data_IF_757672792592
#
_entry.id   IF_757672792592
#
_cell.length_a   1.000
_cell.length_b   1.000
_cell.length_c   1.000
_cell.angle_alpha   90.00
_cell.angle_beta   90.00
_cell.angle_gamma   90.00
#
_symmetry.space_group_name_H-M   'P 1'
#
loop_
_entity.id
_entity.type
_entity.pdbx_description
1 polymer ?
#
# COMPACT_ATOMS: atom_id res chain seq x y z
N UNK A 1 5.65 -9.31 -8.09
CA UNK A 1 5.72 -11.01 -8.63
C UNK A 1 5.83 -11.67 -10.40
N UNK A 2 4.34 -11.40 -10.70
CA UNK A 2 4.03 -11.98 -12.13
C UNK A 2 4.93 -11.28 -12.89
N UNK A 3 5.67 -10.14 -12.82
CA UNK A 3 6.10 -9.05 -13.86
C UNK A 3 7.64 -9.70 -14.22
N UNK A 4 7.95 -10.00 -12.82
CA UNK A 4 9.24 -10.53 -12.69
C UNK A 4 9.64 -12.21 -13.21
N UNK A 5 8.97 -13.26 -12.57
CA UNK A 5 8.44 -14.00 -13.48
C UNK A 5 7.40 -14.84 -13.18
N UNK A 6 6.30 -15.04 -14.47
CA UNK A 6 5.02 -15.60 -14.45
C UNK A 6 4.23 -16.61 -13.64
N UNK A 7 3.63 -16.01 -12.71
CA UNK A 7 2.72 -16.88 -11.67
C UNK A 7 0.95 -17.11 -11.90
N UNK A 8 0.65 -18.11 -11.94
CA UNK A 8 -0.58 -18.56 -12.42
C UNK A 8 -1.51 -17.92 -11.04
N UNK A 9 -2.55 -17.37 -11.10
CA UNK A 9 -3.22 -16.63 -10.02
C UNK A 9 -4.13 -14.96 -10.46
N UNK A 10 -5.37 -14.53 -10.17
CA UNK A 10 -5.58 -13.22 -10.33
C UNK A 10 -4.69 -12.26 -9.76
N UNK A 11 -4.20 -11.26 -10.81
CA UNK A 11 -3.22 -9.91 -10.85
C UNK A 11 -4.11 -9.49 -9.78
N UNK A 12 -3.36 -9.05 -8.64
CA UNK A 12 -3.83 -8.12 -7.44
C UNK A 12 -2.56 -6.97 -7.69
N UNK A 13 -3.37 -6.21 -7.47
CA UNK A 13 -2.78 -4.35 -7.13
C UNK A 13 -2.30 -4.60 -6.00
N UNK A 14 -1.84 -3.49 -5.30
CA UNK A 14 -1.89 -2.97 -3.98
C UNK A 14 -2.91 -3.16 -3.00
N UNK A 15 -4.07 -3.12 -3.59
CA UNK A 15 -5.46 -2.53 -3.15
C UNK A 15 -6.15 -4.14 -2.40
N UNK A 16 -5.52 -5.11 -2.83
CA UNK A 16 -6.04 -6.32 -2.16
C UNK A 16 -6.02 -6.40 -0.75
N UNK A 17 -6.34 -5.62 -0.01
CA UNK A 17 -6.43 -5.55 1.40
C UNK A 17 -7.29 -4.52 1.70
N UNK A 18 -8.33 -4.82 2.94
CA UNK A 18 -9.46 -3.66 3.35
C UNK A 18 -9.31 -4.01 5.14
N UNK A 19 -9.96 -3.10 5.42
CA UNK A 19 -9.99 -2.67 7.25
C UNK A 19 -11.34 -2.39 7.17
N UNK A 20 -11.97 -2.77 8.49
CA UNK A 20 -13.69 -2.62 8.81
C UNK A 20 -13.88 -2.54 10.17
N UNK A 21 -14.54 -2.25 11.16
CA UNK A 21 -15.08 -2.67 12.11
C UNK A 21 -16.12 -3.90 12.12
N UNK A 22 -16.06 -4.97 12.58
CA UNK A 22 -16.76 -6.54 12.81
C UNK A 22 -17.52 -6.61 13.86
N UNK A 23 -18.91 -6.45 13.68
CA UNK A 23 -19.53 -7.22 14.63
C UNK A 23 -20.58 -8.45 14.60
N UNK A 24 -19.97 -9.50 15.89
CA UNK A 24 -20.58 -10.60 15.88
C UNK A 24 -20.41 -11.55 17.51
N UNK A 25 -20.58 -12.49 18.12
CA UNK A 25 -20.33 -13.16 18.85
C UNK A 25 -18.49 -13.88 18.95
N UNK A 26 -17.65 -13.44 19.94
CA UNK A 26 -16.68 -14.37 19.78
C UNK A 26 -17.15 -15.89 19.26
N UNK A 27 -15.98 -16.67 18.39
CA UNK A 27 -16.11 -18.07 18.33
C UNK A 27 -15.23 -18.77 19.81
N UNK A 28 -14.92 -18.52 20.19
CA UNK A 28 -14.54 -18.36 21.36
C UNK A 28 -16.11 -18.78 22.60
N UNK A 29 -16.30 -18.12 22.80
CA UNK A 29 -17.75 -18.00 23.30
C UNK A 29 -18.87 -18.76 23.10
N UNK A 30 -18.86 -19.27 21.56
CA UNK A 30 -19.72 -20.20 21.04
C UNK A 30 -19.25 -21.16 21.32
N UNK A 31 -17.66 -21.75 21.34
CA UNK A 31 -17.53 -23.08 21.48
C UNK A 31 -17.59 -23.33 23.33
N UNK A 32 -17.44 -22.38 23.83
CA UNK A 32 -17.85 -22.32 25.03
C UNK A 32 -18.89 -23.11 25.48
N UNK A 33 -19.79 -22.37 24.14
CA UNK A 33 -21.53 -23.20 24.78
C UNK A 33 -21.46 -24.27 24.33
N UNK A 34 -20.84 -24.78 23.21
CA UNK A 34 -20.55 -26.01 22.91
C UNK A 34 -19.61 -27.18 24.01
N UNK A 35 -19.71 -26.59 25.27
CA UNK A 35 -18.55 -27.49 26.09
C UNK A 35 -17.09 -27.75 25.76
N UNK A 36 -16.52 -26.37 24.97
CA UNK A 36 -14.97 -26.43 24.83
C UNK A 36 -14.57 -25.27 25.74
N UNK A 37 -13.59 -25.81 27.07
CA UNK A 37 -13.00 -24.43 27.42
C UNK A 37 -11.91 -23.58 26.64
N UNK A 38 -12.32 -22.40 27.15
CA UNK A 38 -11.03 -20.93 27.01
C UNK A 38 -9.65 -21.92 27.13
N UNK A 39 -8.98 -21.16 26.32
CA UNK A 39 -7.41 -21.91 26.14
C UNK A 39 -7.48 -23.19 25.46
N UNK A 40 -8.49 -24.26 25.19
CA UNK A 40 -8.09 -25.18 25.09
C UNK A 40 -7.01 -25.39 23.90
N UNK A 41 -6.43 -26.14 23.78
CA UNK A 41 -5.55 -26.39 22.86
C UNK A 41 -5.93 -27.89 22.26
N UNK A 42 -6.64 -28.43 23.01
CA UNK A 42 -7.29 -29.83 22.53
C UNK A 42 -8.40 -30.48 22.92
N UNK A 43 -9.45 -31.28 22.74
CA UNK A 43 -10.71 -31.53 23.27
C UNK A 43 -10.81 -32.71 23.95
N UNK A 44 -11.65 -33.58 24.74
CA UNK A 44 -11.33 -34.96 24.59
C UNK A 44 -11.67 -35.73 23.89
N UNK A 45 -12.05 -35.01 22.95
CA UNK A 45 -12.89 -36.18 21.66
C UNK A 45 -11.02 -35.88 20.68
N UNK A 46 -10.12 -35.73 21.03
CA UNK A 46 -8.98 -35.24 20.40
C UNK A 46 -8.54 -34.31 19.40
N UNK A 47 -10.04 -33.35 18.99
CA UNK A 47 -10.29 -32.12 18.54
C UNK A 47 -8.88 -31.12 18.65
N UNK A 48 -8.24 -30.73 17.35
CA UNK A 48 -6.94 -29.81 17.57
C UNK A 48 -7.16 -28.76 16.50
N UNK A 49 -8.07 -28.63 15.56
CA UNK A 49 -8.84 -27.56 15.03
C UNK A 49 -10.65 -27.35 14.46
N UNK A 50 -10.55 -26.28 14.44
CA UNK A 50 -11.59 -25.78 14.26
C UNK A 50 -11.81 -25.28 12.65
N UNK A 51 -12.62 -26.39 12.25
CA UNK A 51 -12.84 -26.22 10.37
C UNK A 51 -14.28 -25.18 10.63
N UNK A 52 -14.18 -24.14 9.44
CA UNK A 52 -15.24 -23.53 8.86
C UNK A 52 -15.94 -24.16 7.35
N UNK A 53 -16.91 -24.51 7.34
CA UNK A 53 -17.49 -24.99 5.80
C UNK A 53 -18.60 -23.76 5.62
N UNK A 54 -18.29 -23.56 3.99
CA UNK A 54 -18.75 -22.29 3.48
C UNK A 54 -20.22 -23.04 2.73
N UNK A 55 -21.08 -22.25 2.28
CA UNK A 55 -22.24 -23.33 1.69
C UNK A 55 -22.34 -22.73 0.08
N UNK A 56 -20.93 -22.31 -0.17
CA UNK A 56 -20.67 -21.96 -1.82
C UNK A 56 -20.35 -23.15 -2.22
N UNK A 57 -19.88 -23.41 -3.31
CA UNK A 57 -19.82 -24.06 -4.91
C UNK A 57 -18.20 -24.13 -5.38
N UNK A 58 -17.02 -24.49 -4.79
CA UNK A 58 -16.12 -24.39 -5.82
C UNK A 58 -15.66 -24.92 -6.60
N UNK A 59 -15.27 -24.80 -7.98
CA UNK A 59 -14.54 -25.40 -9.00
C UNK A 59 -13.52 -26.73 -8.50
N UNK A 60 -12.66 -25.91 -8.00
CA UNK A 60 -11.43 -26.46 -7.42
C UNK A 60 -11.46 -27.20 -6.75
N UNK A 61 -13.00 -27.97 -6.40
CA UNK A 61 -13.21 -29.11 -5.21
C UNK A 61 -14.43 -29.49 -5.69
N UNK A 62 -14.46 -29.83 -7.21
CA UNK A 62 -15.67 -30.60 -7.34
C UNK A 62 -17.17 -29.94 -7.05
N UNK A 63 -17.10 -28.95 -6.90
CA UNK A 63 -18.49 -28.39 -6.71
C UNK A 63 -18.97 -28.52 -4.90
N UNK A 64 -17.80 -29.02 -4.07
CA UNK A 64 -17.79 -29.20 -2.49
C UNK A 64 -17.46 -27.32 -2.22
N UNK A 65 -17.97 -26.92 -1.08
CA UNK A 65 -17.76 -25.88 -0.52
C UNK A 65 -16.29 -25.52 -0.16
N UNK A 66 -16.43 -24.49 -0.57
CA UNK A 66 -14.88 -23.42 0.38
C UNK A 66 -14.95 -24.33 2.04
N UNK A 67 -13.55 -24.26 2.48
CA UNK A 67 -13.51 -24.74 3.70
C UNK A 67 -11.74 -24.28 3.99
N UNK A 68 -11.78 -23.60 5.44
CA UNK A 68 -10.42 -23.46 6.17
C UNK A 68 -10.58 -24.20 7.53
N UNK A 69 -9.35 -24.02 7.97
CA UNK A 69 -9.74 -24.20 9.62
C UNK A 69 -8.28 -23.21 10.24
N UNK A 70 -8.48 -23.11 11.35
CA UNK A 70 -7.79 -22.45 12.44
C UNK A 70 -7.35 -23.46 13.62
N UNK A 71 -6.35 -23.77 14.37
CA UNK A 71 -5.66 -24.23 15.35
C UNK A 71 -6.84 -24.11 16.45
N UNK A 72 -7.58 -25.25 17.47
CA UNK A 72 -8.01 -25.05 18.43
C UNK A 72 -7.44 -24.03 19.61
N UNK A 73 -6.47 -24.11 19.95
CA UNK A 73 -5.95 -22.83 20.63
C UNK A 73 -6.18 -21.73 20.68
N UNK A 74 -5.81 -21.24 18.79
CA UNK A 74 -6.46 -19.94 18.49
C UNK A 74 -7.62 -19.71 18.49
N UNK A 75 -8.68 -20.72 18.30
CA UNK A 75 -10.41 -20.61 18.24
C UNK A 75 -10.86 -20.22 19.68
N UNK A 76 -10.28 -20.88 20.53
CA UNK A 76 -10.77 -20.76 22.17
C UNK A 76 -9.83 -19.89 22.72
N UNK A 77 -8.59 -18.89 22.28
CA UNK A 77 -8.23 -17.81 23.02
C UNK A 77 -9.04 -16.61 22.73
N UNK A 78 -10.05 -15.98 24.48
CA UNK A 78 -10.99 -15.01 23.82
C UNK A 78 -9.86 -13.65 22.99
N UNK A 79 -8.57 -13.12 23.53
CA UNK A 79 -7.64 -12.64 23.17
C UNK A 79 -7.02 -12.47 21.30
N UNK A 80 -7.63 -13.88 20.85
CA UNK A 80 -7.25 -13.93 19.78
C UNK A 80 -8.60 -12.85 18.78
N UNK A 81 -9.21 -12.64 19.01
CA UNK A 81 -11.02 -11.70 18.90
C UNK A 81 -11.23 -12.36 17.75
N UNK A 82 -11.57 -13.76 17.59
CA UNK A 82 -11.93 -14.48 16.41
C UNK A 82 -13.34 -14.35 16.58
N UNK A 83 -13.59 -13.73 15.81
CA UNK A 83 -16.02 -13.22 15.41
C UNK A 83 -16.43 -14.29 14.51
N UNK A 84 -17.43 -14.45 14.67
CA UNK A 84 -18.52 -15.01 13.88
C UNK A 84 -19.61 -14.09 13.75
N UNK A 85 -18.80 -13.21 12.33
CA UNK A 85 -19.00 -11.78 12.46
C UNK A 85 -20.38 -12.42 11.54
N UNK A 86 -21.55 -11.09 11.54
CA UNK A 86 -23.20 -10.80 10.93
C UNK A 86 -23.16 -8.91 10.69
N UNK A 87 -21.88 -8.30 11.22
CA UNK A 87 -21.59 -6.99 10.95
C UNK A 87 -20.63 -6.26 10.64
N UNK A 88 -20.87 -5.70 9.53
CA UNK A 88 -19.79 -4.90 8.93
C UNK A 88 -19.75 -3.15 8.93
N UNK A 89 -19.17 -2.69 9.61
CA UNK A 89 -18.87 -0.76 9.80
C UNK A 89 -20.31 -0.54 10.67
N UNK A 90 -21.07 -1.34 11.30
CA UNK A 90 -22.49 -0.95 12.03
C UNK A 90 -23.83 -1.35 11.11
N UNK A 91 -23.32 -2.44 10.04
CA UNK A 91 -24.69 -2.69 9.36
C UNK A 91 -24.42 -4.08 9.08
N UNK A 92 -25.73 -4.49 9.12
CA UNK A 92 -25.42 -5.92 8.27
C UNK A 92 -24.89 -5.96 6.98
N UNK A 93 -24.13 -7.21 6.77
CA UNK A 93 -23.61 -7.59 6.47
C UNK A 93 -23.84 -7.89 4.83
N UNK A 94 -22.93 -7.30 3.49
CA UNK A 94 -23.56 -7.79 2.79
C UNK A 94 -23.58 -9.16 1.82
N UNK A 95 -24.12 -9.36 0.79
CA UNK A 95 -23.88 -10.48 0.11
C UNK A 95 -23.08 -11.41 0.04
N UNK A 96 -21.46 -9.91 -0.85
CA UNK A 96 -20.54 -10.46 -1.11
C UNK A 96 -19.46 -10.32 0.07
N UNK A 97 -19.75 -10.04 0.99
CA UNK A 97 -18.93 -9.88 2.25
C UNK A 97 -19.41 -11.07 3.30
N UNK A 98 -20.45 -12.41 2.89
CA UNK A 98 -20.68 -13.34 3.70
C UNK A 98 -21.96 -13.31 4.21
N UNK A 99 -22.83 -11.88 4.11
CA UNK A 99 -24.35 -12.58 4.73
C UNK A 99 -24.58 -13.56 4.63
N UNK A 100 -25.50 -14.22 5.36
CA UNK A 100 -25.85 -13.36 6.91
C UNK A 100 -24.68 -13.78 8.35
N UNK A 101 -23.52 -14.51 7.88
CA UNK A 101 -22.30 -14.90 8.66
C UNK A 101 -21.10 -15.29 8.22
N UNK A 102 -19.97 -14.80 8.74
CA UNK A 102 -19.11 -15.36 8.28
C UNK A 102 -17.99 -14.93 9.22
N UNK A 103 -16.59 -15.92 9.26
CA UNK A 103 -15.50 -15.63 10.68
C UNK A 103 -14.77 -14.54 9.80
N UNK A 104 -14.22 -14.01 11.05
CA UNK A 104 -13.02 -12.78 11.13
C UNK A 104 -12.17 -13.79 11.57
N UNK A 105 -10.80 -13.90 11.12
CA UNK A 105 -9.80 -14.16 11.90
C UNK A 105 -8.74 -12.94 11.76
N UNK A 106 -8.63 -12.44 12.77
CA UNK A 106 -7.86 -11.44 13.12
C UNK A 106 -6.06 -11.71 12.94
N UNK A 107 -5.57 -11.07 12.38
CA UNK A 107 -4.08 -11.18 12.17
C UNK A 107 -3.55 -12.24 11.15
N UNK A 108 -4.58 -13.22 10.85
CA UNK A 108 -4.55 -14.51 9.66
C UNK A 108 -4.86 -13.81 8.34
N UNK A 109 -4.49 -14.48 7.19
CA UNK A 109 -4.77 -14.14 6.05
C UNK A 109 -6.25 -14.57 5.31
N UNK A 110 -6.81 -13.34 4.98
CA UNK A 110 -8.25 -13.57 4.17
C UNK A 110 -8.78 -14.75 3.97
N UNK A 111 -8.26 -15.74 3.47
CA UNK A 111 -8.20 -16.76 3.26
C UNK A 111 -8.94 -17.87 4.36
N UNK A 112 -8.99 -17.80 5.53
CA UNK A 112 -9.54 -18.26 6.57
C UNK A 112 -10.53 -17.94 7.64
N UNK A 113 -10.86 -16.30 6.94
CA UNK A 113 -11.89 -15.42 7.43
C UNK A 113 -12.96 -15.73 6.38
N UNK A 114 -13.46 -17.28 6.29
CA UNK A 114 -14.61 -17.80 5.60
C UNK A 114 -15.78 -17.60 5.88
N UNK A 115 -16.23 -16.75 4.44
CA UNK A 115 -17.69 -16.21 4.31
C UNK A 115 -19.05 -17.04 4.27
N UNK A 116 -19.86 -17.22 4.38
CA UNK A 116 -21.03 -17.96 4.04
C UNK A 116 -21.37 -19.05 4.88
N UNK A 117 -20.87 -19.13 6.23
CA UNK A 117 -20.75 -19.92 7.04
C UNK A 117 -21.72 -20.89 6.72
N UNK A 118 -22.02 -22.49 6.87
CA UNK A 118 -22.92 -22.68 6.92
C UNK A 118 -22.79 -23.75 8.54
N UNK A 119 -21.23 -24.34 8.37
CA UNK A 119 -20.70 -25.58 9.37
C UNK A 119 -19.86 -25.01 10.14
N UNK A 120 -19.54 -25.71 11.23
CA UNK A 120 -18.38 -25.55 11.68
C UNK A 120 -17.81 -26.79 12.65
N UNK A 121 -16.68 -27.54 12.15
CA UNK A 121 -16.76 -28.80 12.81
C UNK A 121 -15.39 -28.66 13.74
N UNK A 122 -15.01 -29.57 15.06
CA UNK A 122 -14.26 -29.30 15.74
C UNK A 122 -13.33 -30.80 14.81
N UNK A 123 -12.45 -30.67 14.74
CA UNK A 123 -11.94 -31.88 13.95
C UNK A 123 -10.54 -32.02 14.49
N UNK A 124 -9.50 -33.29 14.50
CA UNK A 124 -8.66 -34.23 15.37
C UNK A 124 -7.55 -33.12 14.09
N UNK A 125 -7.24 -32.75 12.95
CA UNK A 125 -6.53 -32.65 11.99
C UNK A 125 -7.24 -31.44 11.15
N UNK A 126 -6.12 -30.35 10.72
CA UNK A 126 -6.05 -28.97 9.66
C UNK A 126 -7.71 -29.86 8.64
N UNK A 127 -8.65 -28.58 8.31
CA UNK A 127 -9.18 -28.65 6.49
C UNK A 127 -8.62 -29.55 5.96
N UNK A 128 -9.16 -30.83 5.53
CA UNK A 128 -9.09 -31.39 4.33
C UNK A 128 -8.82 -30.76 2.74
N UNK A 129 -10.11 -29.55 3.18
CA UNK A 129 -10.38 -28.97 1.63
C UNK A 129 -9.51 -28.73 0.93
N UNK A 130 -9.66 -28.05 -0.56
CA UNK A 130 -8.74 -27.59 -1.85
C UNK A 130 -7.86 -26.41 -1.27
N UNK A 131 -8.21 -25.48 -0.45
CA UNK A 131 -8.09 -24.06 -0.50
C UNK A 131 -6.87 -24.36 0.59
N UNK A 132 -7.32 -25.37 1.72
CA UNK A 132 -5.96 -25.60 3.46
C UNK A 132 -4.54 -26.17 2.43
N UNK A 133 -5.17 -27.35 1.86
CA UNK A 133 -4.27 -27.95 1.56
C UNK A 133 -3.26 -28.25 0.39
N UNK A 134 -3.80 -27.57 -1.05
CA UNK A 134 -3.35 -27.37 -1.87
C UNK A 134 -3.57 -25.82 -2.86
N UNK A 135 -3.68 -24.41 -1.69
CA UNK A 135 -3.03 -23.31 -2.28
C UNK A 135 -2.81 -22.60 -0.65
N UNK A 136 -2.92 -21.54 -0.50
CA UNK A 136 -2.27 -20.71 0.12
C UNK A 136 -0.98 -21.34 1.23
N UNK A 137 -0.19 -21.08 0.52
CA UNK A 137 1.31 -21.94 1.00
C UNK A 137 2.17 -21.11 0.39
N UNK A 138 3.38 -20.71 1.40
CA UNK A 138 4.67 -20.26 0.71
C UNK A 138 5.58 -21.26 0.04
N UNK A 139 5.79 -21.59 -1.01
CA UNK A 139 6.74 -22.21 -1.55
C UNK A 139 8.06 -21.45 -1.68
N UNK A 140 9.41 -21.88 -1.24
CA UNK A 140 10.71 -21.55 -2.40
C UNK A 140 11.09 -21.01 -3.70
N UNK A 141 11.46 -20.22 -4.25
CA UNK A 141 11.77 -19.53 -5.39
C UNK A 141 12.26 -20.80 -6.67
N UNK A 142 12.74 -22.20 -6.11
CA UNK A 142 13.09 -22.92 -6.60
C UNK A 142 11.87 -24.23 -7.01
N UNK A 143 10.80 -23.75 -6.61
CA UNK A 143 9.41 -24.93 -6.46
C UNK A 143 8.35 -23.84 -7.94
N UNK A 144 8.28 -25.12 -8.64
CA UNK A 144 7.35 -25.39 -9.90
C UNK A 144 6.19 -26.40 -9.96
N UNK A 145 5.57 -25.87 -10.48
CA UNK A 145 4.42 -26.66 -11.40
C UNK A 145 4.67 -28.45 -11.82
N UNK A 146 6.16 -28.76 -11.62
CA UNK A 146 6.74 -29.71 -12.74
C UNK A 146 7.13 -30.25 -10.89
N UNK A 147 7.57 -29.95 -9.98
CA UNK A 147 8.09 -30.42 -8.50
C UNK A 147 7.42 -29.89 -7.64
N UNK A 148 6.19 -29.06 -7.74
CA UNK A 148 5.67 -29.14 -6.41
C UNK A 148 5.07 -30.36 -5.46
N UNK A 149 5.60 -30.22 -3.62
CA UNK A 149 4.47 -30.99 -3.03
C UNK A 149 4.18 -29.98 -1.57
N UNK A 150 2.53 -30.38 -2.37
CA UNK A 150 1.79 -29.37 -1.32
C UNK A 150 2.21 -29.86 0.06
N UNK A 151 2.28 -31.11 0.61
CA UNK A 151 2.61 -31.41 1.92
C UNK A 151 3.79 -31.19 2.46
N UNK A 152 4.70 -30.14 1.35
CA UNK A 152 5.60 -29.80 1.71
C UNK A 152 6.18 -28.33 2.94
N UNK A 153 4.76 -28.07 2.74
CA UNK A 153 4.45 -26.63 3.41
C UNK A 153 3.21 -26.49 4.23
N UNK A 154 3.21 -25.76 4.92
CA UNK A 154 2.16 -25.46 6.01
C UNK A 154 1.57 -24.76 5.28
N UNK A 155 -0.04 -25.02 5.80
CA UNK A 155 -1.21 -23.50 5.16
C UNK A 155 -0.16 -22.35 5.70
N UNK A 156 -0.92 -21.07 4.97
CA UNK A 156 -0.37 -19.67 5.83
C UNK A 156 -1.38 -19.44 6.43
N UNK A 157 -0.92 -19.32 7.34
CA UNK A 157 -1.85 -18.65 8.21
C UNK A 157 -1.93 -16.52 8.96
N UNK A 158 -0.66 -16.60 9.87
CA UNK A 158 -0.09 -15.14 10.00
C UNK A 158 0.16 -14.79 8.04
N UNK A 159 0.48 -13.47 8.63
CA UNK A 159 1.43 -12.96 7.31
C UNK A 159 2.53 -12.02 7.39
N UNK A 160 3.51 -11.92 6.78
CA UNK A 160 4.52 -10.91 7.15
C UNK A 160 4.07 -9.23 7.34
N UNK A 161 5.34 -8.71 7.66
CA UNK A 161 5.04 -7.19 7.53
C UNK A 161 5.25 -6.73 6.28
N UNK A 162 3.63 -5.93 5.26
CA UNK A 162 4.27 -4.90 4.45
C UNK A 162 3.41 -3.70 4.04
N UNK A 163 3.65 -3.04 3.82
CA UNK A 163 3.88 -1.34 3.48
C UNK A 163 3.78 -0.90 1.96
N UNK A 164 3.35 -0.03 1.62
CA UNK A 164 2.74 0.46 0.13
C UNK A 164 2.70 1.69 0.35
N UNK A 165 2.68 2.30 -0.89
CA UNK A 165 2.53 3.84 -1.31
C UNK A 165 1.25 3.84 -1.73
N UNK A 166 0.25 4.57 -1.71
CA UNK A 166 -0.56 4.68 -1.99
C UNK A 166 -0.97 6.17 -3.22
N UNK A 167 -0.37 7.06 -2.51
CA UNK A 167 -0.61 8.30 -2.91
C UNK A 167 1.08 8.89 -2.95
N UNK A 168 1.30 9.59 -4.38
CA UNK A 168 0.99 9.55 -5.67
C UNK A 168 1.35 8.03 -6.04
N UNK A 169 0.58 7.61 -7.51
CA UNK A 169 0.33 6.72 -8.25
C UNK A 169 1.89 6.46 -9.00
N UNK A 170 2.53 5.45 -9.17
CA UNK A 170 3.60 5.26 -9.77
C UNK A 170 3.17 6.09 -11.43
N UNK A 171 4.20 6.55 -11.68
CA UNK A 171 5.00 7.23 -12.83
C UNK A 171 4.37 8.69 -12.84
N UNK A 172 3.96 9.03 -12.14
CA UNK A 172 3.45 10.35 -11.79
C UNK A 172 4.03 11.64 -12.24
N UNK A 173 3.92 12.77 -13.15
CA UNK A 173 4.73 13.97 -13.28
C UNK A 173 4.45 14.73 -12.52
N UNK A 174 5.75 15.52 -11.98
CA UNK A 174 5.94 16.87 -11.29
C UNK A 174 6.98 17.88 -11.62
N UNK A 175 7.04 19.37 -11.42
CA UNK A 175 7.65 20.31 -11.59
C UNK A 175 9.44 20.33 -10.96
N UNK A 176 10.21 19.97 -11.55
CA UNK A 176 11.49 20.29 -10.69
C UNK A 176 11.20 21.09 -9.23
N UNK A 177 11.60 20.60 -8.07
CA UNK A 177 11.58 21.72 -6.65
C UNK A 177 9.95 21.81 -6.72
N UNK A 178 8.76 20.74 -7.31
CA UNK A 178 7.76 20.98 -6.03
C UNK A 178 7.97 20.00 -5.52
N UNK A 179 7.17 19.78 -4.42
CA UNK A 179 6.58 19.23 -3.01
C UNK A 179 5.70 18.97 -2.76
N UNK A 180 5.95 17.18 -2.61
CA UNK A 180 4.84 16.11 -2.87
C UNK A 180 4.80 15.54 -1.83
N UNK A 181 3.54 15.51 -1.44
CA UNK A 181 2.80 14.42 0.14
C UNK A 181 2.95 12.89 -0.45
N UNK A 182 3.55 11.66 0.38
CA UNK A 182 3.26 10.88 0.44
C UNK A 182 2.60 10.71 1.12
N UNK A 183 1.57 9.07 0.88
CA UNK A 183 0.60 8.47 1.51
C UNK A 183 0.57 7.01 1.36
N UNK A 184 0.32 5.88 2.29
CA UNK A 184 0.35 4.78 1.98
C UNK A 184 -0.18 4.42 3.68
N UNK A 185 -0.78 2.86 3.54
CA UNK A 185 -0.47 1.62 4.36
C UNK A 185 0.54 0.83 4.92
N UNK A 186 0.50 0.15 6.13
CA UNK A 186 1.61 -0.87 6.72
C UNK A 186 0.11 -1.87 7.53
N UNK A 187 1.11 -3.00 7.25
CA UNK A 187 0.22 -3.71 8.13
C UNK A 187 1.39 -4.96 8.36
N UNK A 188 1.26 -5.80 9.29
CA UNK A 188 1.52 -6.96 9.82
C UNK A 188 0.48 -8.04 10.72
N UNK A 189 0.84 -9.14 10.52
CA UNK A 189 0.04 -10.41 10.75
C UNK A 189 0.41 -10.94 12.30
N UNK A 190 -0.70 -11.65 12.76
CA UNK A 190 -0.23 -12.10 14.43
C UNK A 190 -0.53 -11.03 15.18
N UNK A 191 -1.01 -9.75 15.04
CA UNK A 191 -1.59 -8.72 16.00
C UNK A 191 -0.21 -7.85 16.29
N UNK A 192 1.13 -8.26 15.27
CA UNK A 192 1.82 -7.37 15.80
C UNK A 192 2.20 -5.87 15.29
N UNK A 193 2.33 -4.93 16.10
CA UNK A 193 2.31 -3.85 16.09
C UNK A 193 3.48 -3.08 14.97
N UNK A 194 3.35 -1.88 14.64
CA UNK A 194 4.18 -1.13 13.64
C UNK A 194 5.10 -0.48 14.18
N UNK A 195 6.63 -0.69 14.16
CA UNK A 195 7.61 0.29 15.39
C UNK A 195 8.16 1.88 14.38
N UNK A 196 8.20 1.09 13.14
CA UNK A 196 8.41 2.36 12.13
C UNK A 196 8.10 1.96 10.53
N UNK A 197 8.13 3.16 9.93
CA UNK A 197 7.67 3.21 8.55
C UNK A 197 8.97 4.11 7.83
N UNK A 198 9.77 3.54 7.15
CA UNK A 198 10.69 4.34 6.41
C UNK A 198 10.81 4.51 4.88
N UNK A 199 11.27 5.47 4.43
CA UNK A 199 10.69 6.34 3.04
C UNK A 199 12.02 6.29 2.25
N UNK A 200 12.32 6.30 1.57
CA UNK A 200 13.47 6.78 0.61
C UNK A 200 13.18 7.43 -0.37
N UNK A 201 14.05 7.95 -0.96
CA UNK A 201 13.85 9.30 -2.55
C UNK A 201 14.85 8.96 -3.08
N UNK A 202 16.07 8.11 -3.16
CA UNK A 202 16.88 7.73 -3.81
C UNK A 202 16.97 6.36 -4.29
N UNK A 203 16.00 5.26 -4.03
CA UNK A 203 15.91 4.31 -4.08
C UNK A 203 17.07 3.20 -3.03
N UNK A 204 16.25 3.83 -2.12
CA UNK A 204 17.26 3.02 -0.97
C UNK A 204 18.08 3.48 0.13
N UNK A 205 19.02 4.69 -0.47
CA UNK A 205 20.30 4.74 -0.28
C UNK A 205 20.04 5.36 1.43
N UNK A 206 18.90 6.38 1.69
CA UNK A 206 19.08 7.21 2.65
C UNK A 206 17.49 6.83 3.00
N UNK A 207 16.81 7.02 3.96
CA UNK A 207 15.67 7.33 4.85
C UNK A 207 15.09 8.36 5.88
N UNK A 208 13.55 8.42 5.32
CA UNK A 208 13.30 9.54 6.55
C UNK A 208 11.86 8.75 6.91
N UNK A 209 12.00 8.91 8.24
CA UNK A 209 10.59 7.99 9.01
C UNK A 209 9.63 8.93 9.12
N UNK A 210 8.54 8.59 8.27
CA UNK A 210 7.00 8.79 7.85
C UNK A 210 6.27 8.91 8.99
N UNK A 211 5.42 9.58 9.20
CA UNK A 211 4.14 9.91 10.60
C UNK A 211 2.90 8.76 10.41
N UNK A 212 3.01 7.73 11.52
CA UNK A 212 1.83 7.23 11.32
C UNK A 212 1.01 7.94 12.32
N UNK A 213 -0.16 7.66 11.46
CA UNK A 213 -1.20 8.12 11.68
C UNK A 213 -2.07 7.69 12.38
N UNK A 214 -3.19 7.63 13.79
CA UNK A 214 -3.98 7.48 14.38
C UNK A 214 -4.88 6.38 13.62
N UNK A 215 -5.30 4.84 13.87
CA UNK A 215 -5.96 3.97 13.45
C UNK A 215 -7.47 4.29 13.27
N UNK A 216 -8.08 4.64 13.99
CA UNK A 216 -9.52 5.12 14.17
C UNK A 216 -9.75 6.31 14.62
N UNK A 217 -10.88 7.30 14.23
CA UNK A 217 -11.56 8.57 14.65
C UNK A 217 -11.14 8.06 15.85
N UNK A 218 -11.26 9.38 16.55
CA UNK A 218 -11.59 9.42 18.17
C UNK A 218 -12.78 9.01 18.55
N UNK A 219 -13.89 9.45 17.72
CA UNK A 219 -15.03 8.89 18.51
C UNK A 219 -15.61 7.43 18.33
N UNK A 220 -14.59 6.64 17.56
CA UNK A 220 -15.20 5.24 17.57
C UNK A 220 -13.97 4.67 18.37
N UNK A 221 -13.00 5.09 18.84
CA UNK A 221 -12.08 4.21 20.24
C UNK A 221 -12.78 4.59 21.23
N UNK A 222 -14.24 4.96 21.33
CA UNK A 222 -15.47 4.17 22.56
C UNK A 222 -15.45 3.15 22.51
N UNK A 223 -15.06 2.27 23.55
CA UNK A 223 -15.62 1.20 23.75
C UNK A 223 -14.39 -0.28 23.44
N UNK A 224 -13.14 0.38 22.72
CA UNK A 224 -12.14 -0.74 22.42
C UNK A 224 -11.12 -0.18 23.76
N UNK A 225 -10.56 -1.43 24.20
CA UNK A 225 -9.81 -1.87 25.28
C UNK A 225 -8.68 -2.12 24.80
N UNK A 226 -8.40 -1.86 22.97
CA UNK A 226 -6.69 -1.84 22.76
C UNK A 226 -6.44 -0.47 22.65
N UNK A 227 -5.09 0.08 22.97
CA UNK A 227 -4.77 1.24 22.41
C UNK A 227 -5.06 2.14 21.19
N UNK A 228 -5.60 3.20 21.74
CA UNK A 228 -6.07 3.61 20.32
C UNK A 228 -5.18 3.80 19.22
N UNK A 229 -4.11 4.23 19.84
CA UNK A 229 -2.66 4.63 18.89
C UNK A 229 -1.95 3.03 18.12
N UNK A 230 -2.74 1.90 18.90
CA UNK A 230 -2.19 0.48 18.15
C UNK A 230 -3.30 -0.78 18.04
N UNK A 231 -3.96 -0.20 17.52
CA UNK A 231 -4.98 -1.39 17.89
C UNK A 231 -4.04 -2.44 16.96
N UNK A 232 -4.78 -3.48 17.38
CA UNK A 232 -3.66 -5.00 17.44
C UNK A 232 -3.53 -5.62 15.94
N UNK A 233 -5.25 -5.46 15.31
CA UNK A 233 -5.18 -5.91 14.22
C UNK A 233 -5.49 -5.44 12.84
N UNK A 234 -5.96 -3.86 13.00
CA UNK A 234 -5.90 -2.89 11.81
C UNK A 234 -4.64 -2.39 11.23
N UNK A 235 -4.55 -2.49 9.52
CA UNK A 235 -3.89 -1.79 9.20
C UNK A 235 -3.31 -0.32 10.12
N UNK A 236 -1.74 0.45 10.00
CA UNK A 236 -1.47 1.79 10.14
C UNK A 236 -1.67 2.80 8.80
N UNK A 237 -2.12 3.69 8.88
CA UNK A 237 -2.15 4.92 7.62
C UNK A 237 -0.46 5.84 8.24
N UNK A 238 0.00 6.07 6.93
CA UNK A 238 1.29 7.01 7.19
C UNK A 238 1.47 8.06 6.32
N UNK A 239 2.02 8.80 6.52
CA UNK A 239 2.27 10.05 5.65
C UNK A 239 3.77 10.66 5.96
N UNK A 240 4.33 11.03 4.68
CA UNK A 240 5.42 12.02 4.79
C UNK A 240 5.13 13.72 3.77
N UNK A 241 5.51 14.30 4.39
CA UNK A 241 4.33 15.59 3.69
C UNK A 241 5.63 16.02 3.31
N UNK A 242 5.54 16.91 2.48
CA UNK A 242 7.07 18.33 1.75
C UNK A 242 7.99 17.82 1.01
N UNK A 243 8.04 16.60 0.59
CA UNK A 243 9.35 15.90 -0.26
C UNK A 243 9.55 16.47 -1.21
N UNK A 244 10.63 17.11 -0.79
CA UNK A 244 10.90 17.95 -2.42
C UNK A 244 11.74 17.22 -3.80
N UNK A 245 11.43 17.74 -4.54
CA UNK A 245 11.57 16.67 -5.95
C UNK A 245 12.22 17.18 -7.01
N UNK A 246 13.59 17.16 -6.95
CA UNK A 246 14.10 18.33 -8.03
C UNK A 246 14.67 17.45 -9.09
N UNK A 247 14.65 16.06 -9.34
CA UNK A 247 15.22 15.32 -10.55
C UNK A 247 14.26 13.96 -10.17
N UNK A 248 13.93 13.30 -11.45
CA UNK A 248 13.56 11.93 -11.25
C UNK A 248 14.12 11.13 -10.56
N UNK A 249 13.43 10.29 -9.79
CA UNK A 249 13.23 9.96 -8.66
C UNK A 249 12.58 8.25 -8.06
N UNK A 250 12.97 7.46 -7.63
CA UNK A 250 12.53 6.05 -7.09
C UNK A 250 12.24 6.10 -5.69
N UNK A 251 10.92 6.15 -5.21
CA UNK A 251 10.81 6.39 -4.09
C UNK A 251 10.37 5.16 -3.54
N UNK A 252 10.77 4.59 -2.38
CA UNK A 252 10.95 3.15 -1.95
C UNK A 252 9.95 3.54 -0.30
N UNK A 253 9.34 2.62 -0.14
CA UNK A 253 8.67 2.51 1.46
C UNK A 253 9.14 0.70 1.93
N UNK A 254 9.57 0.78 2.98
CA UNK A 254 9.60 -0.15 3.79
C UNK A 254 9.37 -0.14 5.56
N UNK A 255 8.64 -1.06 5.91
CA UNK A 255 8.79 -1.22 7.77
C UNK A 255 9.10 -1.75 8.58
N UNK A 256 9.48 -1.61 9.74
CA UNK A 256 9.46 -2.54 10.50
C UNK A 256 8.55 -2.64 11.97
N UNK A 257 7.87 -4.13 11.98
CA UNK A 257 7.30 -4.34 13.15
C UNK A 257 7.52 -4.32 14.25
N UNK A 258 6.37 -4.32 15.50
CA UNK A 258 7.15 -4.58 17.05
C UNK A 258 8.27 -5.79 17.53
N UNK A 259 7.88 -6.74 16.24
CA UNK A 259 8.80 -7.76 16.68
C UNK A 259 10.26 -7.57 16.07
N UNK A 260 10.68 -6.53 15.36
CA UNK A 260 11.86 -6.58 14.58
C UNK A 260 11.53 -6.82 13.16
N UNK A 261 10.76 -7.73 12.64
CA UNK A 261 10.92 -8.12 11.49
C UNK A 261 10.51 -7.10 9.77
N UNK A 262 11.23 -7.62 8.97
CA UNK A 262 11.52 -6.22 8.23
C UNK A 262 11.03 -7.11 6.56
N UNK A 263 10.93 -5.88 5.60
CA UNK A 263 10.22 -6.57 4.60
C UNK A 263 11.31 -6.65 3.23
N UNK A 264 11.83 -7.71 2.54
CA UNK A 264 12.77 -7.91 1.87
C UNK A 264 12.88 -6.91 0.46
N UNK A 265 14.56 -6.84 0.17
CA UNK A 265 14.64 -5.80 -0.87
C UNK A 265 14.13 -5.82 -2.31
N UNK A 266 14.21 -7.08 -2.69
CA UNK A 266 13.76 -8.02 -3.56
C UNK A 266 12.57 -8.84 -3.75
N UNK A 267 11.60 -9.03 -4.98
CA UNK A 267 10.81 -9.76 -5.21
C UNK A 267 11.44 -11.40 -5.23
N UNK A 268 12.67 -11.33 -6.07
CA UNK A 268 13.95 -12.91 -6.25
C UNK A 268 13.67 -13.30 -5.22
N UNK A 269 14.23 -12.89 -3.91
CA UNK A 269 14.65 -13.33 -2.64
C UNK A 269 13.20 -14.19 -2.11
N UNK A 270 11.99 -13.49 -2.57
CA UNK A 270 10.27 -14.39 -1.82
C UNK A 270 9.67 -14.90 -2.91
N UNK A 271 9.85 -14.82 -4.71
CA UNK A 271 9.73 -15.29 -5.58
C UNK A 271 8.77 -16.98 -4.96
N UNK A 272 7.28 -16.72 -5.22
CA UNK A 272 6.90 -18.27 -4.96
C UNK A 272 5.86 -18.70 -6.27
N UNK A 273 5.84 -20.21 -6.57
CA UNK A 273 4.70 -20.26 -7.59
C UNK A 273 3.68 -19.40 -7.64
N UNK A 274 2.61 -19.10 -6.24
CA UNK A 274 1.17 -19.00 -6.26
C UNK A 274 1.60 -17.63 -6.40
N UNK A 275 2.66 -16.46 -5.91
CA UNK A 275 2.05 -15.50 -6.03
C UNK A 275 1.87 -15.03 -4.52
N UNK A 276 2.21 -15.20 -3.94
CA UNK A 276 1.09 -15.05 -2.85
C UNK A 276 2.58 -14.33 -1.85
N UNK A 277 2.29 -13.26 -0.56
CA UNK A 277 2.93 -12.77 0.55
C UNK A 277 4.05 -12.35 -0.39
N UNK A 278 3.66 -11.26 -0.91
CA UNK A 278 4.34 -10.31 -1.86
C UNK A 278 5.00 -8.88 -1.18
N UNK A 279 6.00 -9.01 -0.64
CA UNK A 279 5.63 -8.17 0.70
C UNK A 279 7.33 -7.38 0.53
N UNK A 280 7.89 -7.53 -0.77
CA UNK A 280 9.20 -6.89 -1.01
C UNK A 280 9.03 -5.11 -1.24
N UNK A 281 10.26 -4.49 -0.73
CA UNK A 281 9.83 -2.98 -1.05
C UNK A 281 8.88 -2.62 -1.44
N UNK A 282 8.16 -1.72 -1.68
CA UNK A 282 7.28 -1.43 -2.56
C UNK A 282 7.80 0.34 -3.21
N UNK A 283 7.45 -0.06 -4.51
CA UNK A 283 8.42 1.30 -5.43
C UNK A 283 7.48 1.99 -6.18
N UNK A 284 7.50 3.18 -6.30
CA UNK A 284 7.03 4.03 -7.38
C UNK A 284 8.21 5.12 -7.89
N UNK A 285 8.09 5.06 -9.14
CA UNK A 285 8.69 6.04 -9.98
C UNK A 285 8.16 7.83 -10.01
N UNK A 286 8.91 8.57 -9.41
CA UNK A 286 8.37 10.20 -9.85
C UNK A 286 9.09 11.08 -10.58
N UNK A 287 8.53 11.48 -11.71
CA UNK A 287 9.25 11.49 -13.16
C UNK A 287 9.04 13.57 -12.61
N UNK A 288 10.62 14.04 -12.92
CA UNK A 288 10.32 15.55 -12.52
C UNK A 288 11.24 15.91 -13.77
N UNK A 289 10.88 16.11 -15.10
CA UNK A 289 11.06 16.66 -16.21
C UNK A 289 12.00 18.30 -15.81
N UNK A 290 13.15 18.15 -16.58
CA UNK A 290 13.49 19.52 -16.49
C UNK A 290 12.17 20.67 -17.20
N UNK A 291 12.36 21.73 -16.09
CA UNK A 291 11.51 22.78 -18.00
C UNK A 291 12.35 22.85 -18.60
N UNK A 292 12.02 23.21 -20.13
CA UNK A 292 12.40 23.77 -20.95
C UNK A 292 13.31 24.88 -20.84
N UNK A 293 14.78 24.63 -21.13
CA UNK A 293 15.23 25.83 -21.30
C UNK A 293 14.59 26.83 -22.14
N UNK A 294 14.62 28.10 -21.16
CA UNK A 294 13.88 29.78 -21.90
C UNK A 294 15.46 29.83 -22.66
N UNK A 295 15.77 29.06 -23.75
CA UNK A 295 16.35 29.69 -24.94
C UNK A 295 15.99 31.36 -25.60
N UNK A 296 16.70 32.52 -24.07
CA UNK A 296 16.63 33.53 -24.66
C UNK A 296 16.72 33.76 -25.98
N UNK A 297 15.64 33.29 -26.93
CA UNK A 297 16.40 34.28 -28.61
C UNK A 297 16.81 35.52 -28.41
N UNK A 298 18.11 35.72 -28.81
CA UNK A 298 19.08 37.18 -29.25
C UNK A 298 17.72 37.81 -29.56
N UNK A 299 17.76 39.27 -29.42
CA UNK A 299 16.53 40.14 -29.71
C UNK A 299 16.24 39.85 -31.26
N UNK A 300 15.77 40.30 -32.30
CA UNK A 300 15.61 40.29 -33.27
C UNK A 300 16.73 41.06 -34.19
N UNK A 301 17.19 40.49 -35.03
CA UNK A 301 18.44 41.59 -35.85
C UNK A 301 16.99 43.07 -35.79
N UNK A 302 18.52 44.45 -35.93
CA UNK A 302 17.42 45.57 -35.99
C UNK A 302 16.98 45.86 -37.91
N UNK A 303 15.99 45.87 -38.09
CA UNK A 303 15.51 46.49 -39.13
C UNK A 303 16.17 47.34 -39.93
N UNK A 304 17.17 47.27 -40.24
CA UNK A 304 18.33 47.57 -41.26
C UNK A 304 17.45 48.48 -42.41
N UNK A 305 15.81 48.09 -42.82
CA UNK A 305 15.55 48.92 -43.90
C UNK A 305 14.62 49.76 -43.06
N UNK A 306 13.79 49.49 -42.24
CA UNK A 306 13.37 50.62 -41.21
C UNK A 306 14.53 51.22 -41.30
N UNK A 307 15.43 51.21 -40.90
CA UNK A 307 16.26 52.48 -40.10
C UNK A 307 16.99 52.74 -41.15
N UNK A 308 17.41 52.81 -42.11
CA UNK A 308 17.71 53.25 -43.33
C UNK A 308 16.28 53.99 -44.19
N UNK A 309 15.03 53.66 -43.83
CA UNK A 309 13.90 54.37 -44.39
C UNK A 309 13.80 55.99 -43.34
N UNK A 310 13.90 55.28 -42.15
CA UNK A 310 13.72 57.04 -41.29
C UNK A 310 15.37 57.67 -41.51
N UNK A 311 16.50 57.30 -41.92
CA UNK A 311 17.56 58.12 -42.22
C UNK A 311 17.45 58.99 -43.46
N UNK A 312 16.78 58.21 -44.58
CA UNK A 312 16.22 58.84 -45.81
C UNK A 312 15.22 59.85 -45.30
N UNK A 313 14.14 59.85 -44.93
CA UNK A 313 13.19 60.60 -44.36
C UNK A 313 13.82 61.65 -43.35
N UNK A 314 15.18 61.98 -42.77
CA UNK A 314 15.58 62.49 -42.02
C UNK A 314 16.77 63.73 -43.01
N UNK A 315 17.20 63.13 -44.11
CA UNK A 315 17.78 63.75 -45.03
C UNK A 315 16.74 64.71 -46.03
N UNK A 316 15.60 64.76 -46.00
CA UNK A 316 14.78 65.42 -47.39
C UNK A 316 14.24 66.72 -46.48
N UNK A 317 14.49 67.31 -45.34
CA UNK A 317 14.50 68.88 -45.20
C UNK A 317 15.78 69.52 -45.37
N UNK A 318 15.25 70.37 -46.77
CA UNK A 318 16.32 71.61 -46.94
C UNK A 318 15.61 72.66 -46.51
N UNK A 319 16.32 73.62 -46.34
CA UNK A 319 16.05 75.05 -45.12
C UNK A 319 15.48 76.47 -45.92
N UNK A 320 14.81 77.16 -45.52
CA UNK A 320 14.58 77.86 -45.69
C UNK A 320 14.74 79.00 -44.42
N UNK A 321 15.18 80.07 -44.46
CA UNK A 321 14.89 81.44 -44.10
C UNK A 321 15.04 82.17 -42.42
N UNK A 322 16.03 83.26 -42.73
CA UNK A 322 16.24 84.49 -41.76
C UNK A 322 16.66 84.31 -40.57
N UNK A 323 17.51 85.39 -40.09
CA UNK A 323 18.72 86.76 -40.80
C UNK A 323 18.85 86.99 -39.73
N UNK A 324 19.89 87.67 -39.65
CA UNK A 324 21.22 88.58 -39.05
C UNK A 324 21.41 88.55 -37.52
N UNK A 325 22.68 88.38 -37.12
CA UNK A 325 23.25 89.79 -36.78
C UNK A 325 24.57 89.05 -36.28
N UNK A 326 25.22 90.37 -36.15
CA UNK A 326 26.91 91.00 -36.58
C UNK A 326 27.67 90.22 -34.97
N UNK A 327 29.06 90.00 -34.76
CA UNK A 327 29.45 89.39 -33.68
C UNK A 327 30.29 90.66 -32.75
N UNK A 328 30.51 90.59 -31.56
CA UNK A 328 31.62 90.09 -31.19
C UNK A 328 31.62 89.68 -29.79
N UNK A 329 33.10 89.83 -28.78
CA UNK A 329 34.23 89.15 -28.98
C UNK A 329 34.70 88.28 -27.76
N UNK A 330 35.79 87.08 -28.05
CA UNK A 330 36.87 86.22 -26.99
C UNK A 330 36.82 86.79 -25.47
N UNK A 331 36.99 85.41 -24.73
CA UNK A 331 37.81 85.27 -24.31
C UNK A 331 38.26 83.83 -23.60
N UNK A 332 39.21 83.81 -24.22
CA UNK A 332 40.60 83.19 -23.55
C UNK A 332 40.04 81.90 -22.37
N UNK A 333 40.79 80.92 -22.35
CA UNK A 333 41.44 80.23 -21.64
C UNK A 333 40.77 79.80 -19.75
N UNK A 334 41.08 78.04 -19.67
CA UNK A 334 41.85 77.79 -18.63
C UNK A 334 41.09 76.24 -18.60
N UNK A 335 42.64 75.15 -19.07
CA UNK A 335 42.49 73.76 -18.44
C UNK A 335 41.58 72.82 -18.85
#
# INVERSE_FOLDING_TARGET
MSMRRRVRGLSWGPGAIGTAAWGGPRLSDVLKLAGVQYYSDITTRKGRHVEFVSCDSCKEEDGLPFRASIPMLHATTPESDVLLAYEMNGKVLSRDHGYPLRAIVPGVIGARSVKWIETIIISRFESQGFFQQKDYKMFPPDIDWHNVKWQSRRPLMDFPINSVICEPRDGIAVKSGDMVDLYGYVVAGGGRGIERVDISIDNGEKWMEALQLPKLPIEAQAGYEDDPLRPKWAWTLWQLKFVKVETPCIVVVKAVDSAGNIQPQDVDEIWNLRGVMNNCWYKIRINAPCPPVEIQLPPPEPDWAKIAAENEKRQCKSPEDHAHDKPPPDVLDKF
#
